data_IF_649539445023
#
_entry.id   IF_649539445023
#
_cell.length_a   1.000
_cell.length_b   1.000
_cell.length_c   1.000
_cell.angle_alpha   90.00
_cell.angle_beta   90.00
_cell.angle_gamma   90.00
#
_symmetry.space_group_name_H-M   'P 1'
#
loop_
_entity.id
_entity.type
_entity.pdbx_description
1 polymer ?
#
# COMPACT_ATOMS: atom_id res chain seq x y z
N UNK A 1 -90.13 38.86 1.57
CA UNK A 1 -89.58 39.27 0.68
C UNK A 1 -87.65 38.55 0.31
N UNK A 2 -87.95 37.88 -0.77
CA UNK A 2 -87.10 37.94 -1.82
C UNK A 2 -85.66 37.35 -1.29
N UNK A 3 -85.07 36.49 -1.48
CA UNK A 3 -84.12 35.46 -1.96
C UNK A 3 -82.59 35.88 -1.50
N UNK A 4 -81.87 34.93 -1.16
CA UNK A 4 -80.89 34.62 -2.10
C UNK A 4 -80.02 33.35 -1.34
N UNK A 5 -79.71 32.98 -2.27
CA UNK A 5 -79.00 31.60 -2.60
C UNK A 5 -77.39 31.60 -2.42
N UNK A 6 -76.57 30.71 -1.62
CA UNK A 6 -75.02 30.16 -1.20
C UNK A 6 -75.19 28.65 -1.38
N UNK A 7 -74.88 27.77 -2.59
CA UNK A 7 -74.61 26.84 -2.65
C UNK A 7 -72.91 26.41 -1.91
N UNK A 8 -73.14 26.11 -1.25
CA UNK A 8 -71.94 25.44 -0.06
C UNK A 8 -71.17 24.00 -1.67
N UNK A 9 -69.86 24.41 -2.15
CA UNK A 9 -69.23 23.52 -2.75
C UNK A 9 -68.58 22.65 -1.72
N UNK A 10 -68.52 21.33 -1.63
CA UNK A 10 -67.50 20.60 -1.02
C UNK A 10 -66.85 19.97 -1.95
N UNK A 11 -65.45 20.27 -1.70
CA UNK A 11 -64.27 20.00 -2.44
C UNK A 11 -63.59 18.88 -1.65
N UNK A 12 -64.05 17.61 -2.22
CA UNK A 12 -63.37 15.93 -1.84
C UNK A 12 -61.96 15.84 -2.58
N UNK A 13 -61.05 16.23 -1.95
CA UNK A 13 -59.23 15.97 -2.33
C UNK A 13 -59.41 14.46 -2.33
N UNK A 14 -59.28 13.09 -2.49
CA UNK A 14 -59.30 12.46 -2.92
C UNK A 14 -57.64 12.05 -2.65
N UNK A 15 -57.54 12.24 -1.43
CA UNK A 15 -55.49 11.44 -1.64
C UNK A 15 -55.01 10.16 -1.86
N UNK A 16 -55.08 9.76 -3.02
CA UNK A 16 -54.57 8.04 -3.46
C UNK A 16 -53.05 8.03 -2.48
N UNK A 17 -53.28 7.55 -1.11
CA UNK A 17 -51.83 7.20 -0.85
C UNK A 17 -51.16 6.35 -1.96
N UNK A 18 -50.28 6.27 -2.94
CA UNK A 18 -49.84 5.09 -3.49
C UNK A 18 -48.75 5.23 -2.61
N UNK A 19 -48.46 3.89 -1.67
CA UNK A 19 -46.99 3.22 -1.26
C UNK A 19 -46.12 3.08 -2.59
N UNK A 20 -45.20 3.65 -2.88
CA UNK A 20 -44.25 3.60 -3.49
C UNK A 20 -43.05 2.79 -2.22
N UNK A 21 -43.41 1.61 -2.30
CA UNK A 21 -42.37 0.69 -1.33
C UNK A 21 -40.83 0.97 -2.34
N UNK A 22 -39.97 1.49 -1.85
CA UNK A 22 -38.84 1.46 -1.96
C UNK A 22 -38.67 -0.04 -1.52
N UNK A 23 -38.00 -0.86 -2.05
CA UNK A 23 -36.84 -2.36 -1.85
C UNK A 23 -36.33 -1.85 -1.93
N UNK A 24 -35.38 -1.27 -0.87
CA UNK A 24 -34.15 -1.09 -0.42
C UNK A 24 -33.37 -2.47 -0.27
N UNK A 25 -33.32 -3.82 -0.89
CA UNK A 25 -32.14 -4.49 -1.15
C UNK A 25 -30.78 -3.49 -2.05
N UNK A 26 -30.30 -3.34 -1.03
CA UNK A 26 -28.99 -3.00 -1.50
C UNK A 26 -28.15 -3.90 -0.64
N UNK A 27 -27.87 -4.88 -1.51
CA UNK A 27 -27.02 -5.80 -1.24
C UNK A 27 -25.62 -5.32 -1.29
N UNK A 28 -25.41 -5.69 0.22
CA UNK A 28 -24.01 -5.35 1.20
C UNK A 28 -22.98 -5.60 -0.10
N UNK A 29 -21.88 -4.88 -0.44
CA UNK A 29 -20.85 -5.21 -1.12
C UNK A 29 -19.78 -6.57 -0.76
N UNK A 30 -19.29 -6.97 -1.47
CA UNK A 30 -18.74 -7.81 -1.28
C UNK A 30 -17.08 -7.78 -0.83
N UNK A 31 -16.68 -7.95 0.06
CA UNK A 31 -14.76 -7.33 0.66
C UNK A 31 -14.34 -8.95 0.80
N UNK A 32 -13.28 -9.29 0.49
CA UNK A 32 -12.28 -10.10 0.50
C UNK A 32 -10.96 -9.70 1.04
N UNK A 33 -10.93 -10.49 2.48
CA UNK A 33 -9.89 -10.45 4.03
C UNK A 33 -8.78 -11.02 3.06
N UNK A 34 -8.07 -11.01 2.50
CA UNK A 34 -6.27 -11.32 2.35
C UNK A 34 -5.78 -11.72 3.42
N UNK A 35 -5.50 -12.68 4.25
CA UNK A 35 -4.07 -12.54 5.44
C UNK A 35 -2.81 -13.05 4.95
N UNK A 36 -1.98 -12.66 5.53
CA UNK A 36 -0.84 -12.49 5.12
C UNK A 36 0.36 -12.78 6.87
N UNK A 37 -0.67 -12.74 8.01
CA UNK A 37 -0.08 -13.09 9.10
C UNK A 37 0.26 -11.66 9.78
N UNK A 38 1.12 -11.30 10.67
CA UNK A 38 1.67 -9.99 10.92
C UNK A 38 1.01 -9.94 12.60
N UNK A 39 1.44 -8.73 13.51
CA UNK A 39 1.04 -8.67 14.99
C UNK A 39 -0.26 -8.55 14.91
N UNK A 40 -1.40 -8.36 14.08
CA UNK A 40 -2.67 -8.46 13.92
C UNK A 40 -3.23 -9.92 13.87
N UNK A 41 -2.52 -10.09 13.72
CA UNK A 41 -2.92 -11.81 13.61
C UNK A 41 -2.06 -12.67 14.91
N UNK A 42 -1.17 -12.03 15.51
CA UNK A 42 -0.10 -12.45 16.54
C UNK A 42 -0.98 -12.54 18.22
N UNK A 43 -0.38 -13.07 18.90
CA UNK A 43 -1.07 -13.21 20.15
C UNK A 43 0.51 -13.36 20.92
N UNK A 44 0.14 -12.95 22.31
CA UNK A 44 1.23 -12.85 23.50
C UNK A 44 0.58 -13.69 24.76
N UNK A 45 1.72 -13.91 25.18
CA UNK A 45 1.34 -14.36 26.21
C UNK A 45 0.60 -14.17 27.58
N UNK A 46 0.69 -12.87 27.75
CA UNK A 46 -0.01 -11.53 28.48
C UNK A 46 0.07 -10.83 28.01
N UNK A 47 -1.72 -9.87 28.30
CA UNK A 47 -2.21 -8.59 27.86
C UNK A 47 -0.94 -7.36 27.75
N UNK A 48 0.14 -7.67 29.14
CA UNK A 48 1.08 -6.39 29.30
C UNK A 48 2.44 -6.55 28.71
N UNK A 49 2.46 -7.79 27.98
CA UNK A 49 3.67 -8.06 27.23
C UNK A 49 3.79 -7.23 26.25
N UNK A 50 4.90 -6.60 25.49
CA UNK A 50 5.32 -6.23 24.19
C UNK A 50 5.58 -7.15 23.41
N UNK A 51 6.36 -8.29 23.84
CA UNK A 51 6.40 -9.71 22.98
C UNK A 51 5.32 -10.39 22.24
N UNK A 52 5.26 -11.29 21.29
CA UNK A 52 4.23 -11.36 20.68
C UNK A 52 4.74 -12.03 19.38
N UNK A 53 4.17 -13.17 19.35
CA UNK A 53 4.30 -14.68 17.96
C UNK A 53 3.17 -13.69 17.00
N UNK A 54 3.70 -13.61 15.82
CA UNK A 54 3.06 -12.94 14.81
C UNK A 54 1.82 -14.13 14.02
N UNK A 55 1.26 -14.19 13.19
CA UNK A 55 0.51 -15.08 12.66
C UNK A 55 -0.15 -16.20 13.37
N UNK A 56 -0.82 -16.31 14.76
CA UNK A 56 -1.12 -17.32 15.64
C UNK A 56 -2.28 -17.59 15.66
N UNK A 57 -3.58 -16.52 14.46
CA UNK A 57 -4.58 -16.04 14.44
C UNK A 57 -5.27 -16.31 13.48
N UNK A 58 -6.24 -17.15 13.09
CA UNK A 58 -6.73 -17.40 11.58
C UNK A 58 -7.52 -16.38 11.16
N UNK A 59 -8.17 -16.32 9.83
CA UNK A 59 -8.89 -15.15 9.41
C UNK A 59 -10.43 -14.81 10.21
N UNK A 60 -10.74 -15.69 9.60
CA UNK A 60 -12.37 -15.79 10.29
C UNK A 60 -12.02 -15.55 12.01
N UNK A 61 -11.27 -16.25 12.74
CA UNK A 61 -11.64 -15.82 13.75
C UNK A 61 -11.23 -14.34 14.30
N UNK A 62 -10.35 -13.67 12.88
CA UNK A 62 -10.10 -11.86 13.53
C UNK A 62 -11.80 -11.62 12.86
N UNK A 63 -12.00 -11.73 12.12
CA UNK A 63 -13.45 -11.74 11.49
C UNK A 63 -14.85 -11.23 12.61
N UNK A 64 -14.52 -12.52 12.80
CA UNK A 64 -15.77 -13.18 14.04
C UNK A 64 -15.28 -12.29 15.37
N UNK A 65 -14.12 -11.75 15.67
CA UNK A 65 -13.85 -10.57 16.53
C UNK A 65 -14.02 -9.08 16.53
N UNK A 66 -14.64 -8.85 15.22
CA UNK A 66 -14.90 -7.32 15.54
C UNK A 66 -15.84 -6.94 15.46
N UNK A 67 -17.10 -6.08 16.18
CA UNK A 67 -18.33 -6.54 16.52
C UNK A 67 -19.09 -5.37 14.98
N UNK A 68 -19.85 -5.73 14.48
CA UNK A 68 -20.69 -4.68 13.45
C UNK A 68 -19.71 -4.78 12.13
N UNK A 69 -18.90 -5.61 11.51
CA UNK A 69 -18.03 -5.31 10.52
C UNK A 69 -18.87 -5.96 9.33
N UNK A 70 -19.43 -6.98 9.77
CA UNK A 70 -20.69 -7.37 8.56
C UNK A 70 -22.08 -6.61 8.52
N UNK A 71 -21.73 -5.19 9.21
CA UNK A 71 -23.02 -4.12 8.64
C UNK A 71 -22.54 -3.61 7.46
N UNK A 72 -20.95 -3.32 7.39
CA UNK A 72 -20.17 -2.50 6.19
C UNK A 72 -20.08 -3.31 4.73
N UNK A 73 -20.14 -4.71 4.86
CA UNK A 73 -19.88 -5.75 3.94
C UNK A 73 -20.02 -6.78 4.07
N UNK A 74 -20.51 -7.50 2.77
CA UNK A 74 -20.41 -9.11 2.95
C UNK A 74 -19.15 -9.39 2.77
N UNK A 75 -18.61 -9.93 4.11
CA UNK A 75 -16.63 -10.14 4.36
C UNK A 75 -16.45 -11.29 4.16
N UNK A 76 -15.45 -12.01 3.57
CA UNK A 76 -15.19 -13.30 3.70
C UNK A 76 -13.88 -13.19 3.87
N UNK A 77 -13.25 -14.05 4.21
CA UNK A 77 -10.75 -14.38 4.62
C UNK A 77 -11.01 -15.23 3.99
N UNK A 78 -9.47 -15.56 3.21
CA UNK A 78 -8.76 -15.74 2.91
C UNK A 78 -7.31 -15.69 3.08
N UNK A 79 -6.54 -17.51 3.94
CA UNK A 79 -4.87 -16.94 4.12
C UNK A 79 -4.24 -17.56 3.06
N UNK A 80 -3.47 -16.21 2.54
CA UNK A 80 -2.54 -16.27 1.40
C UNK A 80 -0.76 -16.42 1.79
N UNK A 81 -0.84 -16.39 3.16
CA UNK A 81 0.62 -16.44 4.25
C UNK A 81 0.50 -16.24 5.54
N UNK A 82 1.64 -16.88 6.53
CA UNK A 82 1.45 -16.80 8.01
C UNK A 82 2.69 -16.19 8.11
N UNK A 83 3.04 -15.21 8.00
CA UNK A 83 4.71 -14.70 8.30
C UNK A 83 4.59 -13.34 8.77
N UNK A 84 5.17 -13.00 9.81
CA UNK A 84 5.84 -12.13 10.37
C UNK A 84 6.00 -10.89 8.71
N UNK A 85 6.37 -9.88 8.96
CA UNK A 85 6.63 -8.85 7.39
C UNK A 85 7.65 -8.92 7.31
N UNK A 86 8.89 -8.89 8.17
CA UNK A 86 9.89 -9.16 7.88
C UNK A 86 10.73 -10.27 7.10
N UNK A 87 9.80 -11.57 7.12
CA UNK A 87 9.89 -12.91 6.80
C UNK A 87 9.22 -13.19 4.91
N UNK A 88 8.37 -11.14 4.55
CA UNK A 88 7.84 -11.11 3.51
C UNK A 88 8.96 -11.41 2.54
N UNK A 89 8.61 -12.93 1.35
CA UNK A 89 9.28 -12.69 0.23
C UNK A 89 8.73 -12.30 -1.55
N UNK A 90 9.40 -11.74 -2.24
CA UNK A 90 9.04 -11.67 -3.88
C UNK A 90 7.69 -12.76 -4.19
N UNK A 91 8.24 -14.36 -3.84
CA UNK A 91 7.07 -15.10 -3.99
C UNK A 91 5.72 -15.37 -3.29
N UNK A 92 5.93 -14.61 -2.14
CA UNK A 92 4.86 -14.42 -1.05
C UNK A 92 4.31 -12.92 -2.04
N UNK A 93 5.11 -12.04 -2.30
CA UNK A 93 4.78 -10.86 -3.02
C UNK A 93 3.15 -11.21 -4.61
N UNK A 94 3.94 -11.85 -5.58
CA UNK A 94 3.62 -12.86 -6.49
C UNK A 94 2.47 -13.72 -6.36
N UNK A 95 2.55 -14.02 -5.82
CA UNK A 95 1.24 -14.95 -4.69
C UNK A 95 -0.26 -14.21 -4.73
N UNK A 96 0.44 -12.85 -3.68
CA UNK A 96 -0.75 -11.98 -3.22
C UNK A 96 -1.21 -11.13 -4.46
N UNK A 97 -0.35 -10.89 -5.10
CA UNK A 97 -0.65 -9.63 -6.42
C UNK A 97 -1.58 -10.83 -7.31
N UNK A 98 -1.09 -11.94 -7.99
CA UNK A 98 -1.96 -12.39 -8.76
C UNK A 98 -2.73 -13.14 -8.16
N UNK A 99 -3.32 -13.42 -6.62
CA UNK A 99 -4.37 -13.48 -6.30
C UNK A 99 -5.35 -12.04 -6.02
N UNK A 100 -5.09 -11.54 -5.99
CA UNK A 100 -5.64 -9.74 -5.96
C UNK A 100 -6.71 -9.71 -7.48
N UNK A 101 -5.59 -9.43 -8.71
CA UNK A 101 -6.29 -9.16 -9.94
C UNK A 101 -6.90 -10.71 -10.09
N UNK A 102 -6.75 -11.67 -9.74
CA UNK A 102 -8.01 -12.80 -10.21
C UNK A 102 -9.55 -12.36 -9.42
N UNK A 103 -9.59 -12.25 -8.25
CA UNK A 103 -10.56 -11.76 -7.42
C UNK A 103 -11.44 -10.67 -7.91
N UNK A 104 -10.28 -9.46 -7.89
CA UNK A 104 -10.98 -7.89 -8.77
C UNK A 104 -11.54 -8.18 -10.02
N UNK A 105 -10.62 -9.07 -10.99
CA UNK A 105 -11.40 -9.30 -12.33
C UNK A 105 -13.06 -9.94 -11.90
N UNK A 106 -13.31 -10.40 -10.97
CA UNK A 106 -14.80 -10.93 -11.18
C UNK A 106 -15.50 -9.75 -10.39
N UNK A 107 -17.04 -9.65 -10.80
CA UNK A 107 -17.99 -9.00 -10.30
C UNK A 107 -18.12 -9.12 -9.01
N UNK A 108 -18.30 -10.27 -8.51
CA UNK A 108 -18.61 -10.55 -6.97
C UNK A 108 -17.93 -10.21 -6.04
N UNK A 109 -16.41 -9.38 -6.35
CA UNK A 109 -15.61 -9.04 -5.01
C UNK A 109 -16.05 -7.36 -5.34
N UNK A 110 -16.14 -6.56 -4.55
CA UNK A 110 -16.11 -4.74 -4.66
C UNK A 110 -15.08 -4.56 -4.18
N UNK A 111 -14.49 -5.04 -3.06
CA UNK A 111 -12.82 -4.61 -2.59
C UNK A 111 -12.05 -5.38 -1.64
N UNK A 112 -10.83 -5.43 -1.44
CA UNK A 112 -10.69 -6.09 -1.23
C UNK A 112 -9.56 -5.63 0.27
N UNK A 113 -9.39 -6.08 1.60
CA UNK A 113 -8.62 -5.81 2.47
C UNK A 113 -7.43 -7.23 2.88
N UNK A 114 -6.19 -6.41 2.85
CA UNK A 114 -4.46 -7.00 3.23
C UNK A 114 -4.72 -6.86 4.61
N UNK A 115 -4.59 -7.77 5.64
CA UNK A 115 -3.77 -7.92 7.19
C UNK A 115 -2.58 -8.29 6.77
N UNK A 116 -1.54 -7.33 7.41
CA UNK A 116 -0.36 -7.39 7.01
C UNK A 116 0.63 -6.81 8.39
N UNK A 117 1.67 -7.56 8.50
CA UNK A 117 2.58 -7.09 9.59
C UNK A 117 3.47 -5.86 9.02
N UNK A 118 3.49 -4.85 10.29
CA UNK A 118 3.88 -3.44 9.86
C UNK A 118 5.07 -3.19 9.31
N UNK A 119 6.38 -4.04 9.95
CA UNK A 119 7.45 -3.84 9.24
C UNK A 119 7.82 -3.59 8.07
N UNK A 120 7.37 -4.12 6.46
CA UNK A 120 7.51 -4.12 5.47
C UNK A 120 5.94 -3.64 4.50
N UNK A 121 5.22 -3.46 5.80
CA UNK A 121 3.36 -3.03 5.08
C UNK A 121 3.84 -1.92 3.63
N UNK A 122 4.58 -1.16 3.97
CA UNK A 122 4.67 0.22 3.20
C UNK A 122 5.61 -0.58 1.72
N UNK A 123 6.15 -1.47 1.71
CA UNK A 123 6.90 -2.22 0.76
C UNK A 123 5.95 -2.69 -0.08
N UNK A 124 4.93 -3.97 0.40
CA UNK A 124 4.05 -4.77 0.22
C UNK A 124 2.64 -3.84 -0.82
N UNK A 125 2.09 -2.83 0.01
CA UNK A 125 1.45 -1.84 -0.42
C UNK A 125 1.96 -1.17 -1.53
N UNK A 126 3.26 -0.23 -1.52
CA UNK A 126 3.56 0.29 -2.50
C UNK A 126 3.78 -1.22 -4.72
N UNK A 127 4.29 -2.28 -3.55
CA UNK A 127 4.37 -3.38 -4.94
C UNK A 127 3.03 -3.33 -5.37
N UNK A 128 1.94 -3.96 -4.41
CA UNK A 128 0.90 -3.92 -4.86
C UNK A 128 0.20 -2.60 -5.72
N UNK A 129 0.29 -1.43 -5.48
CA UNK A 129 0.27 -0.10 -5.80
C UNK A 129 0.74 0.01 -7.23
N UNK A 130 1.61 -0.64 -7.65
CA UNK A 130 1.85 -0.62 -9.37
C UNK A 130 1.70 -1.59 -10.11
N UNK A 131 1.30 -3.47 -9.43
CA UNK A 131 0.87 -4.35 -10.26
C UNK A 131 -0.64 -4.78 -10.45
N UNK A 132 -1.24 -4.23 -9.61
CA UNK A 132 -2.81 -4.47 -9.50
C UNK A 132 -3.29 -4.27 -10.56
N UNK A 133 -3.90 -4.48 -11.37
CA UNK A 133 -4.96 -4.08 -12.25
C UNK A 133 -6.47 -3.82 -12.00
N UNK A 134 -6.87 -3.12 -11.13
CA UNK A 134 -8.36 -2.79 -11.14
C UNK A 134 -8.55 -1.27 -10.18
N UNK A 135 -9.44 -0.57 -10.82
CA UNK A 135 -10.01 0.45 -10.07
C UNK A 135 -10.36 0.38 -8.49
N UNK A 136 -11.23 -1.05 -8.55
CA UNK A 136 -11.51 -1.62 -7.10
C UNK A 136 -11.04 -1.18 -5.74
N UNK A 137 -11.35 -0.85 -5.11
CA UNK A 137 -10.80 -0.24 -3.60
C UNK A 137 -9.74 -1.76 -2.82
N UNK A 138 -8.53 -1.69 -2.89
CA UNK A 138 -7.41 -2.34 -2.10
C UNK A 138 -6.91 -1.78 -1.00
N UNK A 139 -6.94 -2.28 -0.01
CA UNK A 139 -6.78 -1.37 1.96
C UNK A 139 -5.68 -2.46 2.27
N UNK A 140 -4.53 -2.49 2.43
CA UNK A 140 -4.12 -3.19 3.45
C UNK A 140 -3.50 -2.75 4.91
N UNK A 141 -4.18 -2.82 5.54
CA UNK A 141 -3.93 -3.25 7.20
C UNK A 141 -3.25 -3.60 8.67
N UNK A 142 -3.46 -3.66 9.34
CA UNK A 142 -2.00 -3.99 10.45
C UNK A 142 -2.22 -3.42 11.61
N UNK A 143 -1.56 -3.65 13.03
CA UNK A 143 -1.27 -3.54 13.97
C UNK A 143 0.58 -3.43 14.57
N UNK A 144 0.00 -2.55 15.51
CA UNK A 144 1.72 -1.93 16.21
C UNK A 144 1.29 -3.01 17.34
N UNK A 145 0.43 -3.11 18.07
CA UNK A 145 0.34 -3.79 19.47
C UNK A 145 -0.61 -5.37 19.04
N UNK A 146 -0.25 -6.64 19.56
CA UNK A 146 -0.70 -7.98 19.33
C UNK A 146 -2.36 -7.78 20.08
N UNK A 147 -3.20 -8.96 19.25
CA UNK A 147 -4.70 -8.36 19.19
C UNK A 147 -5.42 -9.37 20.71
N UNK A 148 -4.21 -9.78 21.82
CA UNK A 148 -4.16 -10.14 23.18
C UNK A 148 -3.85 -8.62 23.77
N UNK A 149 -3.28 -7.64 23.51
CA UNK A 149 -2.52 -6.67 24.31
C UNK A 149 -3.77 -5.78 24.93
N UNK A 150 -3.11 -4.94 25.63
CA UNK A 150 -4.20 -3.70 26.66
C UNK A 150 -4.21 -2.62 24.94
N UNK A 151 -5.89 -2.43 25.02
CA UNK A 151 -5.74 -1.29 24.14
C UNK A 151 -5.66 -1.96 22.50
N UNK A 152 -5.28 -2.74 22.26
CA UNK A 152 -5.10 -3.25 20.86
C UNK A 152 -5.93 -2.46 19.66
N UNK A 153 -5.29 -1.66 19.23
CA UNK A 153 -5.64 -1.00 17.66
C UNK A 153 -6.11 -2.01 16.61
N UNK A 154 -6.00 -3.13 16.59
CA UNK A 154 -6.10 -4.00 15.45
C UNK A 154 -7.92 -4.26 15.05
N UNK A 155 -8.61 -4.80 15.94
CA UNK A 155 -10.16 -4.21 15.74
C UNK A 155 -10.70 -3.09 15.00
N UNK A 156 -10.16 -1.79 15.52
CA UNK A 156 -10.67 -0.87 14.51
C UNK A 156 -9.88 -0.64 13.36
N UNK A 157 -8.44 -1.03 13.50
CA UNK A 157 -7.96 -1.04 11.53
C UNK A 157 -8.44 -1.68 10.99
N UNK A 158 -9.23 -2.73 11.43
CA UNK A 158 -9.85 -4.21 10.38
C UNK A 158 -11.19 -3.56 10.31
N UNK A 159 -11.71 -3.30 11.03
CA UNK A 159 -13.24 -2.37 10.81
C UNK A 159 -12.85 -1.15 10.20
N UNK A 160 -12.09 -0.28 10.30
CA UNK A 160 -11.99 0.92 9.18
C UNK A 160 -11.79 0.79 7.78
N UNK A 161 -10.48 -0.23 7.84
CA UNK A 161 -10.47 -0.56 6.06
C UNK A 161 -11.30 -1.97 5.49
N UNK A 162 -12.08 -2.55 6.12
CA UNK A 162 -13.46 -3.23 5.47
C UNK A 162 -14.27 -1.86 5.15
N UNK A 163 -14.37 -0.83 5.90
CA UNK A 163 -15.23 0.29 5.67
C UNK A 163 -14.93 1.24 4.33
N UNK A 164 -13.56 0.99 3.98
CA UNK A 164 -12.85 1.77 3.06
C UNK A 164 -13.20 0.88 2.04
N UNK A 165 -12.90 -0.55 2.14
CA UNK A 165 -12.55 -1.43 0.95
C UNK A 165 -14.26 -1.09 0.32
N UNK A 166 -15.16 -1.38 0.79
CA UNK A 166 -16.69 -1.43 0.83
C UNK A 166 -17.51 0.28 0.14
N UNK A 167 -16.57 1.30 0.31
CA UNK A 167 -16.89 2.66 0.07
C UNK A 167 -17.09 3.15 -1.86
N UNK A 168 -17.90 3.18 -2.55
CA UNK A 168 -17.71 3.59 -3.64
C UNK A 168 -16.72 4.73 -3.98
N UNK A 169 -16.39 6.21 -3.31
CA UNK A 169 -15.79 6.82 -3.40
C UNK A 169 -14.42 6.82 -3.35
N UNK A 170 -13.66 5.52 -2.58
CA UNK A 170 -12.47 4.91 -2.37
C UNK A 170 -11.89 4.25 -4.05
N UNK A 171 -12.66 4.17 -5.16
CA UNK A 171 -12.66 3.29 -6.29
C UNK A 171 -11.68 4.54 -7.11
N UNK A 172 -10.61 3.63 -7.59
CA UNK A 172 -9.79 4.52 -8.69
C UNK A 172 -8.84 5.29 -7.79
N UNK A 173 -8.05 5.14 -6.39
CA UNK A 173 -7.31 5.75 -5.54
C UNK A 173 -6.05 4.74 -5.10
N UNK A 174 -6.26 4.05 -6.69
CA UNK A 174 -4.74 2.42 -5.86
C UNK A 174 -4.73 1.95 -4.65
N UNK A 175 -3.89 1.37 -4.26
CA UNK A 175 -3.77 0.65 -3.01
C UNK A 175 -3.50 1.69 -1.95
N UNK A 176 -3.97 1.89 -0.92
CA UNK A 176 -4.10 1.72 0.14
C UNK A 176 -3.86 1.22 1.20
N UNK A 177 -3.09 2.66 2.63
CA UNK A 177 -2.84 1.83 3.86
C UNK A 177 -3.80 2.24 5.27
N UNK A 178 -4.42 1.87 5.74
CA UNK A 178 -5.10 1.94 6.55
C UNK A 178 -4.91 1.77 8.14
N UNK A 179 -4.08 2.88 8.86
CA UNK A 179 -3.64 2.71 9.96
C UNK A 179 -4.59 3.59 10.94
N UNK A 180 -4.71 3.58 12.59
CA UNK A 180 -4.68 5.12 12.91
C UNK A 180 -6.07 5.67 12.48
N UNK A 181 -6.79 5.59 12.56
CA UNK A 181 -8.24 6.60 11.14
C UNK A 181 -7.67 7.26 10.62
N UNK A 182 -6.47 6.83 9.69
CA UNK A 182 -6.05 7.90 8.70
C UNK A 182 -6.04 6.63 7.35
N UNK A 183 -5.51 7.26 6.07
CA UNK A 183 -5.98 6.35 5.25
C UNK A 183 -4.59 7.13 3.93
N UNK A 184 -3.84 6.39 3.75
CA UNK A 184 -2.43 6.93 2.93
C UNK A 184 -2.84 6.34 1.50
N UNK A 185 -2.05 6.75 0.28
CA UNK A 185 -1.56 6.23 -0.64
C UNK A 185 -0.32 5.37 -0.04
N UNK A 186 -0.71 4.17 -1.01
CA UNK A 186 0.89 3.26 -1.02
C UNK A 186 2.29 3.84 -1.24
N UNK A 187 1.91 4.63 -2.27
CA UNK A 187 3.65 5.03 -2.37
C UNK A 187 3.83 6.30 -1.40
N UNK A 188 3.34 6.79 -0.60
CA UNK A 188 3.84 7.78 -0.13
C UNK A 188 4.19 7.71 1.54
N UNK A 189 3.27 6.23 1.79
CA UNK A 189 3.13 6.10 3.56
C UNK A 189 4.29 5.45 3.93
N UNK A 190 4.80 5.57 4.96
CA UNK A 190 6.27 4.94 5.72
C UNK A 190 5.52 4.92 6.88
N UNK A 191 6.50 3.65 7.84
CA UNK A 191 6.61 3.60 8.38
C UNK A 191 7.36 4.34 9.50
N UNK A 192 6.94 5.24 10.22
CA UNK A 192 7.95 6.61 11.45
C UNK A 192 8.45 6.01 12.32
N UNK A 193 7.53 5.26 13.04
CA UNK A 193 7.78 4.83 14.83
C UNK A 193 8.38 3.39 14.77
N UNK A 194 8.66 3.08 15.26
CA UNK A 194 9.11 1.91 16.22
C UNK A 194 8.04 1.17 16.78
N UNK A 195 7.08 2.21 17.67
CA UNK A 195 6.49 1.15 18.72
C UNK A 195 4.81 2.21 18.81
N UNK A 196 4.70 2.79 18.42
CA UNK A 196 3.45 4.31 18.78
C UNK A 196 2.46 3.77 17.76
N UNK A 197 0.96 3.44 17.77
CA UNK A 197 0.05 2.89 16.70
C UNK A 197 -0.09 4.08 15.54
N UNK A 198 0.26 5.54 15.88
CA UNK A 198 0.84 6.49 14.64
C UNK A 198 1.81 6.26 13.76
N UNK A 199 2.46 5.02 13.71
CA UNK A 199 3.41 4.85 13.13
C UNK A 199 3.53 5.04 11.77
N UNK A 200 2.22 4.77 10.92
CA UNK A 200 2.70 5.26 9.67
C UNK A 200 2.11 6.42 9.49
N UNK A 201 2.98 7.21 8.16
CA UNK A 201 3.12 8.89 8.10
C UNK A 201 3.22 8.73 6.79
N UNK A 202 2.49 9.35 5.99
CA UNK A 202 2.97 10.21 4.31
C UNK A 202 3.71 11.47 4.52
N UNK A 203 5.22 11.92 5.01
CA UNK A 203 5.35 12.67 5.58
C UNK A 203 6.10 13.74 4.37
N UNK A 204 5.67 13.07 3.04
CA UNK A 204 6.32 14.47 2.11
C UNK A 204 4.61 14.99 1.49
N UNK A 205 3.79 14.43 1.25
CA UNK A 205 2.91 14.51 0.80
C UNK A 205 1.35 14.49 1.40
N UNK A 206 1.69 14.22 2.64
CA UNK A 206 0.69 13.90 3.58
C UNK A 206 -0.45 12.62 2.88
N UNK A 207 -1.22 12.41 4.06
CA UNK A 207 -2.55 11.63 3.92
C UNK A 207 -3.76 12.05 2.54
N UNK A 208 -4.22 10.70 2.28
CA UNK A 208 -5.04 10.67 1.33
C UNK A 208 -6.55 11.35 1.87
N UNK A 209 -6.35 11.14 3.22
CA UNK A 209 -8.28 10.90 4.33
C UNK A 209 -7.85 10.58 5.67
N UNK A 210 -9.12 10.52 5.99
CA UNK A 210 -9.48 10.15 7.21
C UNK A 210 -10.45 9.32 7.03
N UNK A 211 -10.40 8.55 8.46
CA UNK A 211 -11.49 6.95 8.80
C UNK A 211 -11.97 6.97 10.25
N UNK A 212 -13.56 7.20 10.43
CA UNK A 212 -13.34 7.32 11.65
C UNK A 212 -14.78 6.50 12.06
N UNK A 213 -14.68 4.76 12.72
CA UNK A 213 -15.78 4.25 12.86
C UNK A 213 -16.55 4.04 11.29
N UNK A 214 -15.92 3.95 10.32
CA UNK A 214 -16.31 3.04 8.71
C UNK A 214 -17.00 4.58 8.12
N UNK A 215 -16.91 5.85 8.42
CA UNK A 215 -17.75 6.90 8.08
C UNK A 215 -16.27 7.96 7.35
N UNK A 216 -15.75 8.00 6.12
CA UNK A 216 -14.38 8.39 5.42
C UNK A 216 -14.27 9.81 5.04
N UNK A 217 -13.89 10.37 4.79
CA UNK A 217 -13.64 11.23 3.76
C UNK A 217 -12.26 12.03 3.24
N UNK A 218 -11.77 11.86 1.62
CA UNK A 218 -10.57 12.70 1.12
C UNK A 218 -10.14 13.93 1.55
N UNK A 219 -9.27 14.06 1.48
CA UNK A 219 -8.85 15.49 1.41
C UNK A 219 -7.76 15.86 -0.13
N UNK A 220 -7.32 14.42 -0.62
CA UNK A 220 -6.29 14.57 -1.09
C UNK A 220 -6.61 13.45 -2.59
N UNK A 221 -5.87 13.74 -3.70
CA UNK A 221 -5.90 12.48 -4.50
C UNK A 221 -4.21 11.81 -4.59
N UNK A 222 -3.77 10.65 -5.50
CA UNK A 222 -2.63 10.24 -5.53
C UNK A 222 -2.47 11.01 -6.93
N UNK A 223 -1.34 11.42 -7.08
CA UNK A 223 -0.69 12.13 -8.09
C UNK A 223 0.56 11.45 -9.12
N UNK A 224 0.35 9.83 -8.97
CA UNK A 224 1.31 9.15 -9.69
C UNK A 224 0.62 8.27 -9.96
N UNK A 225 0.82 7.35 -10.98
CA UNK A 225 0.68 6.29 -11.97
C UNK A 225 0.97 5.16 -11.05
N UNK A 226 -0.31 4.55 -10.93
CA UNK A 226 -1.45 3.08 -10.30
C UNK A 226 -1.84 2.66 -10.94
N UNK A 227 -2.54 1.28 -10.31
CA UNK A 227 -3.13 0.46 -11.02
C UNK A 227 -3.28 0.01 -12.24
N UNK A 228 -4.47 0.40 -13.03
CA UNK A 228 -4.85 0.58 -14.32
C UNK A 228 -3.82 1.43 -15.18
N UNK A 229 -3.85 2.35 -14.65
CA UNK A 229 -2.22 3.26 -15.46
C UNK A 229 -0.79 2.85 -15.40
N UNK A 230 -0.41 1.84 -14.44
CA UNK A 230 0.46 1.56 -14.18
C UNK A 230 1.00 0.61 -15.55
N UNK A 231 2.03 0.60 -16.29
CA UNK A 231 2.33 -0.16 -17.24
C UNK A 231 3.27 -1.73 -16.85
N UNK A 232 3.49 -1.70 -15.33
CA UNK A 232 3.68 -2.97 -14.88
C UNK A 232 2.54 -4.22 -14.91
N UNK A 233 2.89 -5.36 -14.92
CA UNK A 233 2.12 -6.19 -14.99
C UNK A 233 2.94 -7.28 -14.21
N UNK A 234 2.47 -8.18 -13.58
CA UNK A 234 3.30 -9.69 -13.13
C UNK A 234 2.70 -11.04 -14.10
N UNK A 235 1.45 -10.89 -14.70
CA UNK A 235 1.01 -12.02 -15.52
C UNK A 235 2.27 -13.05 -16.31
N UNK A 236 2.72 -13.93 -15.89
CA UNK A 236 3.41 -15.07 -16.06
C UNK A 236 5.25 -15.28 -15.57
N UNK A 237 5.08 -13.83 -14.68
CA UNK A 237 6.11 -13.67 -13.78
C UNK A 237 6.53 -14.90 -12.73
N UNK A 238 7.53 -15.47 -12.89
CA UNK A 238 8.06 -16.31 -11.82
C UNK A 238 8.52 -15.33 -10.45
N UNK A 239 9.71 -15.08 -11.17
CA UNK A 239 10.65 -14.43 -10.11
C UNK A 239 11.00 -13.11 -10.56
N UNK A 240 11.75 -12.01 -10.06
CA UNK A 240 12.01 -10.74 -10.09
C UNK A 240 13.52 -10.69 -10.05
N UNK A 241 13.61 -9.78 -10.80
CA UNK A 241 15.38 -9.49 -10.51
C UNK A 241 15.67 -9.21 -9.52
N UNK A 242 17.01 -9.73 -8.94
CA UNK A 242 17.57 -9.20 -7.50
C UNK A 242 18.19 -7.96 -7.62
N UNK A 243 17.21 -6.93 -6.37
CA UNK A 243 17.91 -5.78 -6.49
C UNK A 243 18.16 -5.76 -4.80
N UNK A 244 19.46 -5.19 -4.49
CA UNK A 244 19.83 -5.21 -3.39
C UNK A 244 19.84 -3.33 -2.58
N UNK A 245 20.33 -3.34 -1.33
CA UNK A 245 20.48 -1.93 -0.86
C UNK A 245 21.15 -1.96 -0.25
N UNK A 246 22.30 -0.93 -0.25
CA UNK A 246 23.10 -0.50 0.60
C UNK A 246 23.42 0.51 1.08
N UNK A 247 23.32 0.40 2.49
CA UNK A 247 23.19 2.14 3.27
C UNK A 247 24.60 2.59 3.37
N UNK A 248 24.38 3.85 2.53
CA UNK A 248 25.72 4.74 3.10
C UNK A 248 25.97 5.29 4.34
N UNK A 249 27.38 5.33 4.63
CA UNK A 249 27.78 5.76 5.91
C UNK A 249 29.16 6.38 6.04
N UNK A 250 29.34 7.24 7.11
CA UNK A 250 30.86 7.49 6.48
C UNK A 250 31.73 6.33 6.77
N UNK A 251 33.00 6.62 5.79
CA UNK A 251 34.06 5.70 5.29
C UNK A 251 33.58 3.93 5.04
N UNK A 252 32.14 5.04 4.11
CA UNK A 252 31.55 3.32 3.85
C UNK A 252 32.48 3.05 2.38
N UNK A 253 32.54 1.55 2.04
CA UNK A 253 33.82 0.88 0.91
C UNK A 253 33.00 0.67 -0.20
N UNK A 254 33.94 1.03 -1.07
CA UNK A 254 33.41 0.73 -2.59
C UNK A 254 33.00 -0.98 -2.98
N UNK A 255 34.23 -1.54 -2.47
CA UNK A 255 33.92 -3.25 -2.36
C UNK A 255 31.98 -3.85 -2.30
N UNK A 256 31.48 -3.19 -1.47
CA UNK A 256 30.40 -3.37 -1.07
C UNK A 256 29.31 -3.58 -2.58
N UNK A 257 29.68 -2.58 -3.67
CA UNK A 257 29.07 -2.71 -4.96
C UNK A 257 29.14 -4.10 -5.65
N UNK A 258 31.14 -4.34 -5.43
CA UNK A 258 31.61 -5.28 -6.00
C UNK A 258 31.11 -6.77 -5.67
N UNK A 259 30.88 -6.91 -4.15
CA UNK A 259 30.51 -7.84 -3.29
C UNK A 259 28.57 -8.58 -4.01
N UNK A 260 27.96 -7.13 -4.64
CA UNK A 260 26.43 -7.81 -3.88
C UNK A 260 26.74 -7.66 -6.12
N UNK A 261 27.29 -7.43 -6.70
CA UNK A 261 27.53 -7.40 -8.40
C UNK A 261 27.95 -8.93 -8.27
N UNK A 262 28.73 -9.81 -7.85
CA UNK A 262 29.15 -11.14 -7.82
C UNK A 262 28.12 -11.62 -7.14
N UNK A 263 27.48 -11.52 -6.15
CA UNK A 263 26.58 -12.28 -5.67
C UNK A 263 25.09 -12.21 -6.32
N UNK A 264 25.05 -11.81 -7.55
CA UNK A 264 23.81 -11.70 -9.08
C UNK A 264 23.07 -10.70 -9.32
N UNK A 265 23.18 -9.34 -8.09
CA UNK A 265 22.25 -8.32 -8.26
C UNK A 265 22.32 -7.99 -9.65
N UNK A 266 21.07 -7.44 -10.02
CA UNK A 266 20.81 -6.73 -11.19
C UNK A 266 20.55 -5.43 -11.34
N UNK A 267 20.50 -4.58 -9.95
CA UNK A 267 20.24 -3.42 -9.34
C UNK A 267 20.89 -3.04 -8.67
N UNK A 268 21.15 -1.84 -7.78
CA UNK A 268 21.33 -1.64 -6.28
C UNK A 268 21.02 -0.89 -6.26
N UNK A 269 19.91 -0.15 -4.93
CA UNK A 269 19.72 0.71 -4.32
C UNK A 269 20.72 1.40 -3.78
N UNK A 270 21.44 2.75 -3.76
CA UNK A 270 22.03 3.62 -2.44
C UNK A 270 21.19 3.82 -1.53
N UNK A 271 20.66 3.41 -0.19
CA UNK A 271 20.86 4.27 0.89
C UNK A 271 21.11 5.66 0.97
N UNK A 272 21.50 6.82 0.00
CA UNK A 272 22.87 7.66 0.30
C UNK A 272 22.64 8.43 1.60
N UNK A 273 23.42 9.50 1.94
CA UNK A 273 23.97 10.34 2.67
C UNK A 273 22.95 11.38 2.54
N UNK A 274 22.61 12.73 2.96
CA UNK A 274 21.77 13.67 2.49
C UNK A 274 21.12 13.51 1.26
N UNK A 275 21.16 14.29 0.00
CA UNK A 275 20.46 14.48 -1.11
C UNK A 275 21.02 12.97 -1.98
N UNK A 276 20.88 11.98 -1.75
CA UNK A 276 21.66 10.58 -2.40
C UNK A 276 22.84 10.65 -2.26
N UNK A 277 23.60 11.40 -1.89
CA UNK A 277 25.02 11.60 -1.76
C UNK A 277 26.02 10.61 -1.59
N UNK A 278 27.15 10.13 -2.35
CA UNK A 278 28.27 8.99 -2.17
C UNK A 278 29.51 9.84 -2.42
N UNK A 279 30.64 8.97 -1.98
CA UNK A 279 32.27 9.47 -2.16
C UNK A 279 32.35 9.50 -3.39
N UNK A 280 33.42 9.43 -4.27
CA UNK A 280 33.73 9.37 -5.13
C UNK A 280 34.38 8.19 -5.44
N UNK A 281 35.08 7.33 -4.46
CA UNK A 281 35.31 5.78 -4.52
C UNK A 281 33.85 5.10 -4.58
N UNK A 282 32.95 5.08 -3.87
CA UNK A 282 31.69 4.71 -4.64
C UNK A 282 31.45 5.01 -5.96
N UNK A 283 30.81 5.93 -6.48
CA UNK A 283 30.77 6.85 -7.51
C UNK A 283 31.46 5.83 -8.51
N UNK A 284 32.95 5.80 -8.46
CA UNK A 284 33.53 4.97 -9.65
C UNK A 284 33.29 3.44 -9.51
N UNK A 285 33.01 2.89 -8.25
CA UNK A 285 32.15 1.58 -7.73
C UNK A 285 31.13 1.34 -8.75
N UNK A 286 30.41 2.24 -8.66
CA UNK A 286 28.82 2.39 -9.50
C UNK A 286 29.31 2.27 -10.70
N UNK A 287 30.05 3.53 -11.45
CA UNK A 287 30.14 3.28 -12.83
C UNK A 287 30.58 1.95 -13.13
N UNK A 288 31.95 1.43 -13.02
CA UNK A 288 32.28 0.21 -13.12
C UNK A 288 31.38 -0.94 -13.21
N UNK A 289 30.34 -0.90 -11.83
CA UNK A 289 29.27 -2.22 -11.89
C UNK A 289 28.48 -2.11 -12.94
N UNK A 290 27.89 -0.44 -13.73
CA UNK A 290 27.49 -0.68 -14.64
C UNK A 290 28.33 -1.12 -16.14
N UNK A 291 29.05 -0.74 -16.32
CA UNK A 291 30.14 -0.88 -17.53
C UNK A 291 30.84 -2.33 -17.83
N UNK A 292 30.69 -2.41 -16.50
CA UNK A 292 31.35 -4.33 -16.55
C UNK A 292 30.23 -5.30 -16.80
N UNK A 293 28.93 -4.97 -16.04
CA UNK A 293 28.46 -5.85 -15.60
C UNK A 293 27.10 -5.71 -16.01
N UNK A 294 26.64 -4.04 -16.37
CA UNK A 294 24.85 -4.10 -16.82
C UNK A 294 24.32 -3.88 -15.59
N UNK A 295 24.95 -3.52 -13.83
CA UNK A 295 24.06 -3.12 -12.55
C UNK A 295 23.62 -1.98 -12.78
N UNK A 296 22.72 -1.68 -12.45
CA UNK A 296 21.85 -0.27 -12.34
C UNK A 296 22.16 -0.13 -10.85
N UNK A 297 22.49 1.22 -11.05
CA UNK A 297 22.55 2.12 -9.91
C UNK A 297 21.51 3.28 -9.67
N UNK A 298 20.79 2.76 -8.44
CA UNK A 298 19.65 4.07 -8.19
C UNK A 298 20.10 4.98 -7.15
N UNK A 299 20.17 6.32 -6.48
CA UNK A 299 20.54 6.85 -6.04
C UNK A 299 19.17 6.94 -4.91
N UNK A 300 19.14 6.52 -3.98
CA UNK A 300 18.08 6.61 -2.68
C UNK A 300 18.65 7.51 -1.44
N UNK A 301 17.83 7.82 -0.61
CA UNK A 301 18.22 8.17 0.89
C UNK A 301 18.21 7.63 1.95
N UNK A 302 18.96 7.64 2.29
CA UNK A 302 18.92 7.22 4.32
C UNK A 302 17.88 8.46 5.08
N UNK A 303 17.96 9.55 4.67
CA UNK A 303 17.22 10.93 5.17
C UNK A 303 15.78 9.94 5.34
N UNK A 304 14.69 10.78 5.89
CA UNK A 304 13.46 10.02 6.32
C UNK A 304 12.80 10.88 5.38
N UNK A 305 12.84 12.13 4.79
CA UNK A 305 11.98 13.10 3.88
C UNK A 305 13.08 13.51 2.96
N UNK A 306 12.36 14.10 1.96
CA UNK A 306 13.07 14.98 0.88
C UNK A 306 13.30 14.14 -0.48
N UNK A 307 13.47 15.11 -1.51
CA UNK A 307 14.09 14.50 -2.39
C UNK A 307 15.15 14.46 -3.10
N UNK A 308 15.62 12.96 -3.67
CA UNK A 308 17.03 12.77 -4.57
C UNK A 308 16.96 13.48 -5.76
N UNK A 309 17.54 14.80 -5.97
CA UNK A 309 17.85 15.39 -7.39
C UNK A 309 18.58 15.23 -8.41
N UNK A 310 18.47 14.61 -9.26
CA UNK A 310 19.45 14.34 -10.54
C UNK A 310 19.76 15.69 -11.02
N UNK A 311 21.30 15.34 -11.82
CA UNK A 311 22.03 16.53 -11.63
C UNK A 311 22.56 17.58 -10.81
N UNK A 312 22.50 16.77 -9.12
CA UNK A 312 22.80 18.27 -8.27
C UNK A 312 23.57 18.40 -7.96
N UNK A 313 24.51 17.57 -7.72
CA UNK A 313 26.43 17.60 -6.73
C UNK A 313 27.54 16.90 -8.18
N UNK A 314 27.36 15.95 -8.85
CA UNK A 314 27.08 15.27 -10.16
C UNK A 314 26.20 15.15 -10.81
N UNK A 315 26.92 14.67 -12.36
CA UNK A 315 26.14 14.13 -13.39
C UNK A 315 25.98 13.17 -13.19
N UNK A 316 24.68 12.55 -13.22
CA UNK A 316 24.25 11.04 -13.31
C UNK A 316 24.70 10.11 -14.15
N UNK A 317 24.80 10.86 -15.50
CA UNK A 317 24.85 10.28 -16.39
C UNK A 317 26.77 10.09 -16.59
N UNK A 318 27.37 10.79 -15.92
CA UNK A 318 29.08 10.21 -15.99
C UNK A 318 28.86 8.86 -14.94
N UNK A 319 28.27 8.79 -14.28
CA UNK A 319 28.42 7.42 -13.36
C UNK A 319 27.01 6.15 -13.66
N UNK A 320 26.32 6.71 -14.96
CA UNK A 320 25.46 5.27 -14.46
C UNK A 320 24.51 5.30 -13.49
N UNK A 321 23.72 6.52 -13.07
CA UNK A 321 22.95 6.62 -12.12
C UNK A 321 21.42 6.86 -12.44
N UNK A 322 20.86 6.54 -11.00
CA UNK A 322 19.47 7.08 -11.56
C UNK A 322 19.16 7.64 -9.97
N UNK A 323 18.39 8.74 -10.07
CA UNK A 323 17.77 9.49 -8.97
C UNK A 323 16.57 8.81 -8.80
N UNK A 324 15.97 8.52 -7.19
CA UNK A 324 14.66 8.23 -6.60
C UNK A 324 13.92 8.85 -6.63
N UNK A 325 14.33 10.33 -6.69
CA UNK A 325 13.05 11.28 -6.30
C UNK A 325 12.88 11.22 -4.88
N UNK A 326 11.70 11.19 -4.89
CA UNK A 326 10.88 10.75 -2.97
C UNK A 326 11.02 9.58 -2.87
N UNK A 327 11.39 8.43 -3.57
CA UNK A 327 10.96 7.45 -3.00
C UNK A 327 12.24 6.80 -2.28
N UNK A 328 11.60 6.40 -0.88
CA UNK A 328 12.52 6.00 0.18
C UNK A 328 13.66 4.85 -0.55
N UNK A 329 14.57 4.01 -0.15
CA UNK A 329 15.65 3.02 -0.34
C UNK A 329 14.65 1.56 -1.07
N UNK A 330 13.79 1.63 0.50
CA UNK A 330 12.35 0.20 0.35
C UNK A 330 11.92 0.18 -1.14
N UNK A 331 11.49 1.29 -1.45
CA UNK A 331 10.07 1.58 -2.20
C UNK A 331 10.92 1.93 -3.70
N UNK A 332 12.42 2.40 -4.23
CA UNK A 332 13.41 2.43 -5.26
C UNK A 332 13.32 1.15 -5.77
N UNK A 333 13.57 0.01 -4.47
CA UNK A 333 14.13 -1.18 -5.15
C UNK A 333 12.95 -2.01 -6.03
N UNK A 334 11.41 -1.30 -5.34
CA UNK A 334 10.55 -2.01 -5.87
C UNK A 334 10.38 -1.96 -6.91
N UNK A 335 10.63 -0.80 -7.23
CA UNK A 335 10.16 -0.11 -8.74
C UNK A 335 11.63 -0.80 -9.57
N UNK A 336 12.66 -0.42 -9.02
CA UNK A 336 13.89 -0.97 -9.92
C UNK A 336 13.34 -2.38 -10.18
N UNK A 337 13.15 -3.32 -9.50
CA UNK A 337 12.65 -4.47 -9.40
C UNK A 337 11.59 -5.25 -10.54
N UNK A 338 11.05 -4.15 -11.13
CA UNK A 338 9.84 -4.58 -12.09
C UNK A 338 10.34 -3.77 -13.02
N UNK A 339 10.99 -2.41 -12.93
CA UNK A 339 11.86 -1.87 -14.54
C UNK A 339 12.76 -2.84 -14.75
N UNK A 340 13.52 -4.14 -14.46
CA UNK A 340 14.04 -4.48 -14.42
C UNK A 340 13.92 -5.87 -15.25
N UNK A 341 12.16 -6.67 -14.41
CA UNK A 341 11.82 -7.13 -14.99
C UNK A 341 11.09 -6.73 -16.67
N UNK A 342 10.32 -5.82 -16.78
CA UNK A 342 9.91 -5.53 -18.19
C UNK A 342 11.50 -4.94 -19.53
N UNK A 343 12.90 -5.33 -18.77
CA UNK A 343 13.90 -4.77 -19.51
C UNK A 343 13.69 -3.47 -20.05
N UNK A 344 13.84 -2.38 -19.08
CA UNK A 344 13.73 -1.41 -19.64
C UNK A 344 15.32 -0.74 -19.36
N UNK A 345 15.57 0.20 -19.94
CA UNK A 345 16.72 0.86 -20.17
C UNK A 345 17.02 1.83 -19.55
N UNK A 346 18.53 1.80 -19.16
CA UNK A 346 19.11 2.92 -18.53
C UNK A 346 18.37 4.10 -18.83
N UNK A 347 18.52 4.93 -19.51
CA UNK A 347 18.18 5.97 -20.31
C UNK A 347 15.95 6.38 -20.12
N UNK A 348 15.48 5.18 -19.97
CA UNK A 348 14.15 5.09 -19.68
C UNK A 348 13.93 5.11 -18.28
N UNK A 349 14.33 4.51 -17.52
CA UNK A 349 14.70 4.23 -16.41
C UNK A 349 14.44 5.33 -15.36
N UNK A 350 14.65 6.45 -15.63
CA UNK A 350 15.15 7.92 -15.02
C UNK A 350 13.43 8.56 -14.86
N UNK A 351 12.60 8.29 -15.87
CA UNK A 351 11.24 8.66 -16.41
C UNK A 351 10.53 8.00 -15.12
N UNK A 352 10.47 6.73 -15.07
CA UNK A 352 10.02 5.99 -14.08
C UNK A 352 10.14 6.18 -12.70
N UNK A 353 11.35 6.60 -12.05
CA UNK A 353 11.14 7.47 -11.09
C UNK A 353 10.43 8.75 -10.48
N UNK A 354 9.91 9.08 -11.66
CA UNK A 354 9.50 10.71 -11.73
C UNK A 354 8.05 10.65 -11.64
N UNK A 355 7.77 9.09 -12.50
CA UNK A 355 6.30 9.02 -12.77
C UNK A 355 5.21 7.88 -11.86
N UNK A 356 6.30 7.26 -11.47
CA UNK A 356 5.54 5.69 -10.73
C UNK A 356 5.76 6.09 -8.75
#
# INVERSE_FOLDING_TARGET
>A
MKFLNIKIVAFLIAVTLTAVGFAQDTDLPNVKILATGGTIAGAASSATSGSYSAGQIGIQTMINAVPGIKKLADVSGEQVANVGSQDITVEIWLKLANRINELLASDDVDGIVVTHGTDTQEETAYFLSLVVKSDKPVVTTGSMRSSTSISAEGPLNLYNAVAIASNPEAKGKGVMVSLNDQIHAARDVSKMNTTNVNSFQSPIKGMLGGVFYGRLGFFREPNTKFGNTSKFSITGVKELPRVDIIYAYADMSPDLIDMHVKAGAKGIVIAGVGNGNMTDAILKAAKKAYEDHGVIIVRSTRAATGWVLRDNEFKDADYHTIASGDLNPAKARILLMLALSKGEKLNDMQELFYTY
#
